data_IF_278460348689
#
_entry.id   IF_278460348689
#
_cell.length_a   1.000
_cell.length_b   1.000
_cell.length_c   1.000
_cell.angle_alpha   90.00
_cell.angle_beta   90.00
_cell.angle_gamma   90.00
#
_symmetry.space_group_name_H-M   'P 1'
#
loop_
_entity.id
_entity.type
_entity.pdbx_description
1 polymer ?
#
# COMPACT_ATOMS: atom_id res chain seq x y z
N UNK A 1 6.48 -10.33 23.94
CA UNK A 1 5.51 -10.55 22.46
C UNK A 1 4.18 -11.09 23.47
N UNK A 2 4.16 -11.98 24.70
CA UNK A 2 2.43 -12.42 24.78
C UNK A 2 1.59 -10.73 25.31
N UNK A 3 2.63 -10.12 26.18
CA UNK A 3 2.13 -8.79 26.87
C UNK A 3 1.75 -7.74 26.16
N UNK A 4 2.37 -7.76 24.49
CA UNK A 4 1.76 -6.25 23.87
C UNK A 4 0.20 -6.89 23.19
N UNK A 5 0.13 -7.56 22.76
CA UNK A 5 -1.39 -8.18 22.39
C UNK A 5 -2.31 -7.67 23.32
N UNK A 6 -1.83 -8.17 24.23
CA UNK A 6 -3.20 -8.32 25.13
C UNK A 6 -3.59 -6.27 25.71
N UNK A 7 -2.56 -5.57 25.09
CA UNK A 7 -2.70 -4.30 25.52
C UNK A 7 -3.97 -3.51 24.56
N UNK A 8 -4.57 -4.62 23.21
CA UNK A 8 -5.24 -3.69 22.68
C UNK A 8 -6.69 -4.20 23.73
N UNK A 9 -6.52 -4.99 24.31
CA UNK A 9 -7.91 -5.22 25.24
C UNK A 9 -8.27 -4.31 26.34
N UNK A 10 -7.31 -3.97 26.99
CA UNK A 10 -7.02 -3.35 28.34
C UNK A 10 -6.69 -1.73 28.13
N UNK A 11 -5.12 -1.41 27.60
CA UNK A 11 -5.20 0.10 27.13
C UNK A 11 -6.05 1.31 26.68
N UNK A 12 -5.46 2.58 26.75
CA UNK A 12 -6.60 3.41 26.65
C UNK A 12 -5.93 3.79 24.71
N UNK A 13 -6.97 3.02 23.95
CA UNK A 13 -7.06 3.47 22.41
C UNK A 13 -5.86 4.29 21.91
N UNK A 14 -6.37 5.75 22.06
CA UNK A 14 -5.47 6.51 21.93
C UNK A 14 -4.02 6.43 22.43
N UNK A 15 -3.76 5.74 23.25
CA UNK A 15 -2.21 5.76 23.76
C UNK A 15 -1.87 4.62 22.72
N UNK A 16 -2.34 3.74 22.41
CA UNK A 16 -1.74 2.49 21.77
C UNK A 16 -1.56 3.22 20.22
N UNK A 17 -2.59 3.79 19.76
CA UNK A 17 -2.50 4.84 18.34
C UNK A 17 -1.30 5.76 17.97
N UNK A 18 -0.77 6.13 19.34
CA UNK A 18 0.06 7.26 19.58
C UNK A 18 1.81 5.73 19.18
N UNK A 19 1.52 5.10 20.05
CA UNK A 19 2.59 4.32 20.62
C UNK A 19 3.06 3.32 18.71
N UNK A 20 1.98 3.12 17.98
CA UNK A 20 1.74 2.42 16.61
C UNK A 20 2.25 3.27 15.61
N UNK A 21 1.49 4.18 15.45
CA UNK A 21 1.74 4.99 14.17
C UNK A 21 2.59 5.82 13.72
N UNK A 22 3.69 6.49 14.77
CA UNK A 22 4.95 7.18 14.46
C UNK A 22 5.83 6.13 13.93
N UNK A 23 5.82 5.01 14.18
CA UNK A 23 7.37 4.14 13.84
C UNK A 23 6.23 3.61 12.18
N UNK A 24 5.15 2.92 11.81
CA UNK A 24 4.55 2.72 10.67
C UNK A 24 4.65 3.70 9.61
N UNK A 25 4.32 5.12 10.29
CA UNK A 25 4.52 6.50 9.38
C UNK A 25 6.47 6.80 8.68
N UNK A 26 6.99 6.44 9.91
CA UNK A 26 8.63 6.46 9.52
C UNK A 26 8.68 5.68 8.13
N UNK A 27 8.48 4.04 9.11
CA UNK A 27 8.89 2.84 7.62
C UNK A 27 8.10 3.72 6.19
N UNK A 28 7.13 4.07 6.36
CA UNK A 28 6.48 4.51 4.95
C UNK A 28 7.12 5.75 4.46
N UNK A 29 7.46 6.82 5.14
CA UNK A 29 8.39 7.85 4.98
C UNK A 29 9.69 7.49 4.11
N UNK A 30 10.22 6.29 4.63
CA UNK A 30 11.60 5.90 4.26
C UNK A 30 11.58 5.31 3.18
N UNK A 31 10.64 4.32 3.30
CA UNK A 31 10.44 3.84 1.70
C UNK A 31 9.87 4.74 0.90
N UNK A 32 9.45 5.72 1.13
CA UNK A 32 9.01 6.31 -0.11
C UNK A 32 10.05 7.40 -0.74
N UNK A 33 11.03 7.71 0.33
CA UNK A 33 12.32 8.55 0.24
C UNK A 33 13.35 7.24 -0.85
N UNK A 34 13.56 6.55 -0.66
CA UNK A 34 14.59 5.54 -1.04
C UNK A 34 14.29 5.09 -2.65
N UNK A 35 12.94 5.10 -2.84
CA UNK A 35 12.39 4.68 -4.00
C UNK A 35 12.41 6.18 -5.04
N UNK A 36 12.88 6.86 -4.23
CA UNK A 36 13.18 8.50 -5.01
C UNK A 36 14.80 8.46 -5.41
N UNK A 37 15.21 7.89 -4.40
CA UNK A 37 16.69 7.43 -4.60
C UNK A 37 17.16 6.99 -5.98
N UNK A 38 16.86 5.79 -5.60
CA UNK A 38 16.83 4.68 -6.32
C UNK A 38 16.54 5.35 -8.26
N UNK A 39 15.93 5.93 -8.04
CA UNK A 39 15.16 6.32 -9.61
C UNK A 39 16.18 7.41 -9.87
N UNK A 40 16.47 8.30 -8.71
CA UNK A 40 17.63 9.30 -8.88
C UNK A 40 19.13 8.61 -9.77
N UNK A 41 19.64 7.97 -8.94
CA UNK A 41 20.74 7.25 -9.30
C UNK A 41 20.79 6.10 -10.52
N UNK A 42 19.70 5.62 -10.68
CA UNK A 42 19.10 4.99 -12.44
C UNK A 42 19.17 6.07 -12.92
N UNK A 43 18.31 7.43 -12.64
CA UNK A 43 17.99 8.08 -14.03
C UNK A 43 19.96 9.12 -14.88
N UNK A 44 20.42 9.08 -13.86
CA UNK A 44 22.20 9.45 -13.93
C UNK A 44 23.23 8.26 -14.26
N UNK A 45 22.36 7.50 -14.69
CA UNK A 45 23.30 5.94 -15.69
C UNK A 45 22.83 6.21 -16.48
N UNK A 46 21.14 5.93 -17.05
CA UNK A 46 20.43 5.89 -18.26
C UNK A 46 19.38 6.11 -18.19
N UNK A 47 19.03 7.18 -19.62
CA UNK A 47 17.64 7.65 -19.87
C UNK A 47 16.42 6.04 -20.14
N UNK A 48 17.42 4.87 -20.69
CA UNK A 48 16.68 3.96 -20.57
C UNK A 48 16.24 3.29 -19.22
N UNK A 49 17.53 3.23 -18.67
CA UNK A 49 16.92 2.72 -17.24
C UNK A 49 16.02 3.22 -16.37
N UNK A 50 15.64 4.14 -16.48
CA UNK A 50 14.55 5.19 -15.88
C UNK A 50 13.55 4.71 -16.51
N UNK A 51 12.92 5.11 -17.79
CA UNK A 51 12.05 4.01 -18.73
C UNK A 51 11.72 2.76 -18.01
N UNK A 52 12.98 1.70 -18.25
CA UNK A 52 12.73 0.47 -17.57
C UNK A 52 11.79 0.43 -16.25
N UNK A 53 12.82 0.99 -15.66
CA UNK A 53 12.08 1.48 -13.96
C UNK A 53 10.37 1.79 -14.15
N UNK A 54 10.37 2.56 -15.06
CA UNK A 54 8.84 3.11 -14.93
C UNK A 54 7.84 1.68 -15.56
N UNK A 55 8.06 1.57 -16.44
CA UNK A 55 7.54 0.27 -17.21
C UNK A 55 7.54 -1.08 -16.02
N UNK A 56 8.29 -1.66 -15.15
CA UNK A 56 8.42 -2.17 -14.56
C UNK A 56 7.33 -2.06 -13.33
N UNK A 57 7.52 -0.89 -12.34
CA UNK A 57 6.85 -0.35 -11.45
C UNK A 57 5.48 -1.08 -10.91
N UNK A 58 4.44 -0.86 -12.13
CA UNK A 58 3.24 -1.71 -12.11
C UNK A 58 3.00 -3.52 -11.79
N UNK A 59 3.98 -3.99 -12.39
CA UNK A 59 4.64 -5.27 -12.18
C UNK A 59 5.16 -5.31 -10.42
N UNK A 60 5.91 -4.70 -10.09
CA UNK A 60 6.06 -4.22 -8.64
C UNK A 60 4.84 -4.16 -7.70
N UNK A 61 3.59 -3.03 -7.77
CA UNK A 61 2.81 -2.77 -7.54
C UNK A 61 2.32 -4.03 -7.05
N UNK A 62 1.77 -4.66 -8.29
CA UNK A 62 1.07 -6.45 -8.15
C UNK A 62 1.37 -7.03 -6.91
N UNK A 63 3.00 -7.04 -7.20
CA UNK A 63 3.48 -8.26 -6.42
C UNK A 63 3.28 -7.31 -5.27
N UNK A 64 3.64 -6.28 -4.79
CA UNK A 64 3.28 -5.55 -3.16
C UNK A 64 1.91 -5.87 -2.86
N UNK A 65 0.94 -6.19 -3.73
CA UNK A 65 -0.25 -6.11 -3.37
C UNK A 65 -0.63 -7.68 -2.85
N UNK A 66 -0.34 -8.78 -3.63
CA UNK A 66 -0.58 -10.01 -3.32
C UNK A 66 -0.14 -10.25 -1.71
N UNK A 67 1.81 -10.03 -1.94
CA UNK A 67 2.50 -10.08 -0.70
C UNK A 67 1.52 -9.72 0.85
N UNK A 68 1.23 -8.01 0.91
CA UNK A 68 1.06 -7.28 1.45
C UNK A 68 -0.32 -7.41 1.70
N UNK A 69 -1.18 -8.08 0.82
CA UNK A 69 -2.69 -8.56 1.29
C UNK A 69 -2.77 -9.94 1.73
N UNK A 70 -2.12 -10.93 1.54
CA UNK A 70 -2.05 -12.07 1.80
C UNK A 70 -1.73 -11.57 3.96
N UNK A 71 -0.37 -10.78 3.87
CA UNK A 71 -0.20 -10.63 5.03
C UNK A 71 -0.91 -9.85 5.71
N UNK A 72 -2.20 -9.17 5.51
CA UNK A 72 -2.88 -8.53 6.30
C UNK A 72 -4.07 -9.54 6.74
N UNK A 73 -4.44 -10.54 5.75
CA UNK A 73 -5.11 -11.94 5.96
C UNK A 73 -4.84 -12.25 7.33
N UNK A 74 -3.48 -12.94 7.53
CA UNK A 74 -2.54 -13.42 8.19
C UNK A 74 -3.32 -12.31 9.84
N UNK A 75 -2.49 -11.49 9.57
CA UNK A 75 -2.49 -10.26 10.77
C UNK A 75 -4.15 -10.26 11.38
N UNK A 76 -4.90 -10.23 10.64
CA UNK A 76 -6.31 -10.33 11.03
C UNK A 76 -6.82 -11.60 11.63
N UNK A 77 -6.35 -12.68 10.76
CA UNK A 77 -6.90 -13.94 11.48
C UNK A 77 -5.82 -14.31 13.02
N UNK A 78 -4.92 -14.00 13.12
CA UNK A 78 -4.12 -13.48 14.31
C UNK A 78 -4.74 -12.66 15.29
N UNK A 79 -4.50 -11.72 14.45
CA UNK A 79 -5.37 -10.59 16.13
C UNK A 79 -6.71 -11.09 16.67
N UNK A 80 -7.04 -11.73 15.78
CA UNK A 80 -8.62 -12.40 16.28
C UNK A 80 -8.49 -13.79 17.24
N UNK A 81 -7.26 -14.79 16.61
CA UNK A 81 -7.09 -15.73 17.79
C UNK A 81 -6.81 -15.10 19.13
N UNK A 82 -5.98 -14.26 18.92
CA UNK A 82 -5.26 -13.47 20.08
C UNK A 82 -6.34 -12.85 21.08
N UNK A 83 -6.91 -12.32 20.36
CA UNK A 83 -8.25 -11.31 21.30
C UNK A 83 -8.96 -12.70 22.12
N UNK A 84 -9.28 -13.29 20.88
CA UNK A 84 -10.07 -14.94 21.86
C UNK A 84 -8.67 -15.56 22.86
N UNK A 85 -7.54 -15.19 23.49
CA UNK A 85 -6.87 -15.76 23.85
C UNK A 85 -6.14 -17.69 23.39
N UNK A 86 -6.34 -17.74 22.51
CA UNK A 86 -6.07 -19.05 21.53
C UNK A 86 -4.41 -18.98 21.22
N UNK A 87 -3.93 -18.56 21.63
CA UNK A 87 -2.17 -18.47 21.49
C UNK A 87 -1.95 -19.25 20.08
N UNK A 88 -2.16 -20.57 20.61
CA UNK A 88 -1.64 -21.87 19.59
C UNK A 88 -2.50 -21.61 18.21
N UNK A 89 -3.52 -21.00 18.03
CA UNK A 89 -4.01 -20.69 16.58
C UNK A 89 -3.60 -20.07 15.91
N UNK A 90 -3.25 -19.02 16.99
CA UNK A 90 -3.04 -17.53 16.14
C UNK A 90 -0.98 -17.82 15.44
N UNK A 91 -0.45 -18.82 16.67
CA UNK A 91 0.66 -19.36 16.07
C UNK A 91 0.71 -20.19 14.57
N UNK A 92 -0.29 -20.84 15.06
CA UNK A 92 -0.51 -21.72 13.26
C UNK A 92 -0.45 -20.91 12.69
N UNK A 93 -1.82 -19.98 12.33
CA UNK A 93 -1.72 -19.25 11.31
C UNK A 93 -0.87 -18.08 10.86
N UNK A 94 0.04 -18.07 12.12
CA UNK A 94 1.63 -17.70 11.70
C UNK A 94 2.41 -18.22 10.99
N UNK A 95 2.67 -19.35 11.20
CA UNK A 95 3.12 -20.85 10.82
C UNK A 95 2.98 -20.98 9.67
N UNK A 96 1.59 -20.88 8.78
CA UNK A 96 1.42 -21.28 7.64
C UNK A 96 1.48 -19.89 6.57
N UNK A 97 1.82 -18.74 7.07
CA UNK A 97 2.44 -17.67 6.26
C UNK A 97 3.81 -17.84 5.71
N UNK A 98 4.96 -18.19 6.20
CA UNK A 98 5.66 -18.74 5.42
C UNK A 98 5.88 -19.72 4.60
N UNK A 99 5.37 -20.78 4.30
CA UNK A 99 5.22 -21.85 3.15
C UNK A 99 4.25 -21.06 2.00
N UNK A 100 3.22 -20.37 2.33
CA UNK A 100 2.72 -19.74 1.89
C UNK A 100 3.02 -18.92 1.30
N UNK A 101 3.67 -18.05 1.60
CA UNK A 101 4.35 -16.80 0.66
C UNK A 101 5.54 -17.26 -0.57
N UNK A 102 6.32 -18.29 0.26
CA UNK A 102 7.49 -19.17 -0.61
C UNK A 102 6.94 -19.84 -1.64
N UNK A 103 5.45 -20.01 -1.53
CA UNK A 103 4.73 -20.59 -2.86
C UNK A 103 4.52 -19.12 -3.43
N UNK A 104 3.96 -18.64 -3.31
CA UNK A 104 3.09 -17.55 -3.69
C UNK A 104 4.41 -16.85 -4.66
N UNK A 105 5.36 -16.10 -3.97
CA UNK A 105 6.85 -16.21 -4.65
C UNK A 105 7.36 -16.95 -5.58
N UNK A 106 7.12 -18.19 -5.95
CA UNK A 106 7.64 -19.13 -6.66
C UNK A 106 6.97 -19.09 -8.00
N UNK A 107 5.83 -19.00 -7.55
CA UNK A 107 4.47 -18.56 -8.80
C UNK A 107 4.70 -17.39 -9.49
N UNK A 108 5.04 -16.33 -8.86
CA UNK A 108 5.47 -15.08 -9.31
C UNK A 108 6.69 -15.08 -10.30
N UNK A 109 7.87 -15.64 -9.44
CA UNK A 109 8.92 -16.14 -9.84
C UNK A 109 8.75 -16.36 -11.74
N UNK A 110 8.09 -18.18 -11.19
CA UNK A 110 8.59 -18.18 -12.61
C UNK A 110 7.22 -17.77 -13.55
N UNK A 111 6.28 -17.30 -13.59
CA UNK A 111 5.54 -16.37 -14.53
C UNK A 111 6.36 -15.18 -14.82
N UNK A 112 6.55 -14.16 -14.07
CA UNK A 112 7.70 -13.32 -14.23
C UNK A 112 8.57 -13.51 -15.15
N UNK A 113 9.39 -14.66 -14.69
CA UNK A 113 10.79 -14.87 -16.02
C UNK A 113 10.47 -15.08 -17.34
N UNK A 114 9.27 -15.46 -17.66
CA UNK A 114 8.94 -16.29 -18.98
C UNK A 114 8.29 -14.91 -19.24
N UNK A 115 6.90 -14.55 -18.85
CA UNK A 115 6.39 -13.46 -18.78
C UNK A 115 7.19 -12.13 -19.54
N UNK A 116 8.21 -11.60 -18.58
CA UNK A 116 8.55 -10.10 -19.27
C UNK A 116 9.32 -10.14 -20.63
N UNK A 117 9.76 -10.77 -21.06
CA UNK A 117 10.17 -10.26 -22.44
C UNK A 117 9.35 -10.14 -23.34
N UNK A 118 7.79 -10.70 -22.94
CA UNK A 118 6.49 -10.25 -23.62
C UNK A 118 6.29 -9.30 -23.28
N UNK A 119 5.91 -8.90 -22.02
CA UNK A 119 5.92 -7.57 -21.49
C UNK A 119 6.69 -6.71 -22.15
N UNK A 120 8.09 -6.59 -21.70
CA UNK A 120 8.82 -5.45 -22.48
C UNK A 120 8.64 -5.04 -23.84
N UNK A 121 8.35 -6.29 -24.73
CA UNK A 121 7.49 -5.84 -25.94
C UNK A 121 6.37 -5.45 -26.45
N UNK A 122 5.84 -5.68 -25.77
CA UNK A 122 3.97 -4.76 -25.08
C UNK A 122 4.37 -3.37 -25.11
N UNK A 123 5.49 -2.77 -24.06
CA UNK A 123 5.45 -1.79 -23.43
C UNK A 123 6.35 -0.72 -24.43
N UNK A 124 7.19 -1.31 -24.99
CA UNK A 124 8.11 0.12 -25.94
C UNK A 124 8.78 -1.01 -27.28
N UNK A 125 8.96 -0.16 -27.94
CA UNK A 125 9.88 -0.59 -29.57
C UNK A 125 11.34 -0.15 -29.32
N UNK A 126 11.87 0.29 -28.40
CA UNK A 126 12.95 0.51 -28.05
C UNK A 126 13.81 -0.83 -27.49
N UNK A 127 14.21 -1.32 -28.39
CA UNK A 127 15.37 -2.50 -27.96
C UNK A 127 16.22 -2.32 -27.32
N UNK A 128 16.72 -1.19 -26.73
CA UNK A 128 17.59 -0.91 -25.39
C UNK A 128 16.90 -0.98 -24.47
N UNK A 129 15.99 -0.24 -24.31
CA UNK A 129 14.66 -0.51 -22.89
C UNK A 129 14.25 -1.65 -22.73
N UNK A 130 13.66 -2.46 -24.07
CA UNK A 130 13.75 -3.72 -23.86
C UNK A 130 14.37 -5.12 -22.99
N UNK A 131 15.59 -4.73 -23.36
CA UNK A 131 16.90 -5.38 -22.67
C UNK A 131 16.92 -4.95 -21.30
N UNK A 132 16.95 -4.20 -21.08
CA UNK A 132 16.69 -3.38 -19.32
C UNK A 132 15.62 -3.75 -18.81
N UNK A 133 14.46 -3.57 -19.25
CA UNK A 133 13.01 -4.55 -18.61
C UNK A 133 13.14 -5.25 -18.27
N UNK A 134 13.70 -6.21 -19.39
CA UNK A 134 13.90 -7.83 -19.27
C UNK A 134 14.78 -8.15 -18.08
N UNK A 135 16.35 -7.55 -18.02
CA UNK A 135 17.17 -7.51 -16.95
C UNK A 135 16.64 -7.28 -15.99
N UNK A 136 16.29 -5.94 -15.65
CA UNK A 136 16.24 -5.41 -13.73
C UNK A 136 14.44 -6.18 -13.25
N UNK A 137 13.57 -6.41 -14.50
CA UNK A 137 12.56 -7.19 -14.04
C UNK A 137 12.28 -8.68 -13.54
N UNK A 138 13.38 -9.13 -14.46
CA UNK A 138 14.07 -10.79 -13.99
C UNK A 138 14.79 -10.76 -12.78
N UNK A 139 15.52 -9.49 -12.53
CA UNK A 139 16.07 -9.74 -11.23
C UNK A 139 15.43 -9.37 -10.42
N UNK A 140 14.61 -8.45 -10.43
CA UNK A 140 13.52 -8.06 -9.19
C UNK A 140 12.41 -8.96 -8.67
N UNK A 141 11.78 -9.73 -9.65
CA UNK A 141 10.79 -10.57 -9.53
C UNK A 141 11.25 -11.89 -9.29
N UNK A 142 12.32 -12.41 -9.82
CA UNK A 142 13.25 -14.12 -9.41
C UNK A 142 13.26 -13.90 -8.09
N UNK A 143 14.29 -13.05 -7.18
CA UNK A 143 14.83 -12.63 -6.26
C UNK A 143 13.95 -11.87 -5.10
N UNK A 144 12.74 -11.63 -5.44
CA UNK A 144 11.55 -11.11 -4.67
C UNK A 144 11.39 -12.33 -3.22
N UNK A 145 11.85 -13.11 -2.95
CA UNK A 145 11.55 -13.86 -1.76
C UNK A 145 11.65 -12.84 -0.93
N UNK A 146 12.78 -12.10 -0.51
CA UNK A 146 12.98 -10.89 0.66
C UNK A 146 11.78 -10.33 0.76
N UNK A 147 11.31 -9.05 -0.03
CA UNK A 147 10.18 -8.88 0.06
C UNK A 147 8.67 -9.48 0.45
N UNK A 148 8.56 -11.04 0.03
CA UNK A 148 7.34 -11.62 0.17
C UNK A 148 7.20 -12.38 1.44
N UNK A 149 8.67 -12.06 2.50
CA UNK A 149 9.00 -13.33 3.46
C UNK A 149 8.73 -11.92 4.11
N UNK A 150 9.88 -10.84 3.95
CA UNK A 150 9.31 -9.87 4.71
C UNK A 150 8.01 -8.97 5.34
N UNK A 151 7.55 -9.22 4.20
CA UNK A 151 5.63 -9.00 4.07
C UNK A 151 5.33 -9.47 5.03
N UNK A 152 5.29 -10.97 5.00
CA UNK A 152 4.30 -11.51 5.97
C UNK A 152 5.02 -11.65 7.35
N UNK A 153 6.25 -11.66 7.60
CA UNK A 153 6.54 -11.72 8.85
C UNK A 153 6.54 -9.92 9.71
N UNK A 154 6.33 -9.08 9.08
CA UNK A 154 6.29 -7.67 9.01
C UNK A 154 4.60 -7.63 9.85
N UNK A 155 3.75 -8.81 9.03
CA UNK A 155 2.28 -8.40 9.55
C UNK A 155 2.02 -9.23 10.66
N UNK A 156 2.99 -10.99 10.73
CA UNK A 156 2.99 -11.07 12.11
C UNK A 156 3.08 -10.38 13.65
N UNK A 157 4.05 -9.84 13.08
CA UNK A 157 5.00 -8.82 14.31
C UNK A 157 3.49 -7.92 14.49
N UNK A 158 3.21 -7.06 13.74
CA UNK A 158 2.03 -6.12 13.64
C UNK A 158 0.69 -6.39 14.69
N UNK A 159 0.29 -8.11 14.03
CA UNK A 159 -0.77 -8.60 14.45
C UNK A 159 -0.42 -8.51 16.54
N UNK A 160 0.73 -9.10 16.99
CA UNK A 160 1.11 -8.61 17.97
C UNK A 160 1.41 -7.38 18.61
N UNK A 161 1.63 -6.67 18.06
CA UNK A 161 1.87 -4.93 18.48
C UNK A 161 3.11 -4.57 18.18
N UNK A 162 3.75 -5.23 17.42
CA UNK A 162 5.14 -4.92 17.53
C UNK A 162 5.36 -4.24 16.32
N UNK A 163 5.15 -2.68 16.24
CA UNK A 163 5.79 -2.07 14.83
C UNK A 163 7.16 -1.24 15.03
N UNK A 164 7.76 -1.66 15.70
CA UNK A 164 9.06 -1.15 16.06
C UNK A 164 10.25 -1.51 14.96
N UNK A 165 9.97 -3.22 15.14
CA UNK A 165 11.01 -4.04 14.50
C UNK A 165 10.67 -4.04 13.50
N UNK A 166 9.56 -3.71 12.37
CA UNK A 166 9.52 -4.00 10.88
C UNK A 166 9.64 -2.08 10.81
N UNK A 167 9.48 -1.71 11.43
CA UNK A 167 10.20 0.46 10.80
C UNK A 167 11.70 -0.16 10.99
N UNK A 168 12.33 -0.68 12.16
CA UNK A 168 13.82 -1.10 12.18
C UNK A 168 14.51 -1.64 10.76
N UNK A 169 13.81 -3.11 10.58
CA UNK A 169 13.83 -3.45 8.81
C UNK A 169 13.62 -2.77 7.69
N UNK A 170 12.73 -2.12 7.71
CA UNK A 170 12.29 -1.07 6.71
C UNK A 170 13.47 -0.21 6.83
N UNK A 171 13.85 0.42 7.48
CA UNK A 171 14.97 1.69 7.73
C UNK A 171 16.21 1.05 7.14
N UNK A 172 16.68 -0.40 7.72
CA UNK A 172 18.30 -1.17 7.54
C UNK A 172 18.13 -1.16 6.03
N UNK A 173 16.73 -1.77 5.36
CA UNK A 173 16.47 -2.72 4.04
C UNK A 173 16.59 -0.96 2.88
N UNK A 174 15.92 -0.08 3.62
CA UNK A 174 16.16 1.36 2.61
C UNK A 174 17.36 1.94 2.54
N UNK A 175 18.29 1.96 4.09
CA UNK A 175 19.90 2.57 3.75
C UNK A 175 20.48 1.18 3.48
N UNK A 176 20.77 0.12 3.65
CA UNK A 176 21.13 -0.61 2.62
C UNK A 176 21.47 -0.67 1.20
N UNK A 177 19.68 -0.42 0.16
CA UNK A 177 19.72 -0.19 -1.15
C UNK A 177 20.77 0.81 -1.29
N UNK A 178 20.36 2.18 -0.79
CA UNK A 178 21.16 3.55 -1.21
C UNK A 178 22.37 3.66 -1.28
N UNK A 179 22.58 2.77 0.26
CA UNK A 179 24.55 2.73 -0.16
C UNK A 179 24.94 1.61 -1.12
N UNK A 180 24.07 0.48 -1.45
CA UNK A 180 24.59 -0.24 -2.56
C UNK A 180 24.16 0.13 -4.39
N UNK A 181 23.36 0.77 -4.40
CA UNK A 181 22.98 1.48 -6.05
C UNK A 181 24.31 2.00 -6.27
N UNK A 182 25.19 3.49 -5.48
CA UNK A 182 25.91 3.76 -6.74
C UNK A 182 26.97 3.30 -6.84
N UNK A 183 26.80 2.06 -5.76
CA UNK A 183 28.62 1.01 -5.85
C UNK A 183 27.83 -0.22 -6.67
N UNK A 184 26.77 -0.60 -7.56
CA UNK A 184 26.46 -1.42 -7.97
C UNK A 184 26.59 -1.17 -9.38
N UNK A 185 25.63 0.45 -9.31
CA UNK A 185 25.40 1.09 -10.73
C UNK A 185 26.36 1.75 -11.60
N UNK A 186 27.45 2.36 -10.20
CA UNK A 186 28.30 2.82 -11.17
C UNK A 186 29.93 2.26 -11.01
N UNK A 187 29.99 0.58 -10.25
CA UNK A 187 31.46 0.15 -10.25
C UNK A 187 32.33 0.78 -9.11
N UNK A 188 31.86 1.70 -8.02
CA UNK A 188 32.76 2.25 -7.29
C UNK A 188 33.33 0.92 -6.34
N UNK A 189 34.31 1.67 -5.77
CA UNK A 189 35.16 0.85 -4.95
C UNK A 189 35.65 -0.48 -5.36
N UNK A 190 36.13 -0.06 -6.86
CA UNK A 190 36.45 -1.70 -7.55
C UNK A 190 35.44 -2.85 -7.71
N UNK A 191 34.14 -2.78 -7.21
CA UNK A 191 32.85 -3.17 -7.64
C UNK A 191 32.90 -3.65 -9.68
N UNK A 192 32.18 -4.20 -10.12
CA UNK A 192 31.90 -4.66 -11.44
C UNK A 192 30.69 -3.52 -11.35
N UNK A 193 30.74 -2.30 -12.77
CA UNK A 193 29.55 -2.07 -13.19
C UNK A 193 28.66 -2.27 -13.91
N UNK A 194 27.78 -2.65 -12.99
CA UNK A 194 26.48 -3.66 -13.09
C UNK A 194 25.28 -2.93 -13.84
N UNK A 195 25.14 -1.41 -13.70
CA UNK A 195 24.04 -0.53 -14.34
C UNK A 195 22.70 -0.48 -13.77
N UNK A 196 21.45 -0.86 -14.50
CA UNK A 196 20.74 -1.36 -14.12
C UNK A 196 20.22 -3.17 -13.58
N UNK A 197 21.02 -3.72 -13.64
CA UNK A 197 21.23 -4.59 -12.60
C UNK A 197 21.69 -4.47 -11.51
N UNK A 198 22.50 -3.62 -11.18
CA UNK A 198 23.09 -2.99 -9.97
C UNK A 198 21.89 -2.85 -9.09
N UNK A 199 21.32 -1.44 -9.54
CA UNK A 199 19.85 -1.23 -9.06
C UNK A 199 19.11 -2.34 -8.77
N UNK A 200 18.94 -3.50 -9.51
CA UNK A 200 17.99 -4.49 -9.15
C UNK A 200 18.64 -4.94 -8.55
N UNK A 201 19.75 -5.37 -8.10
CA UNK A 201 20.53 -6.50 -7.05
C UNK A 201 20.65 -5.19 -5.65
N UNK A 202 20.75 -4.03 -5.89
CA UNK A 202 20.75 -3.35 -4.78
C UNK A 202 19.33 -3.55 -4.23
N UNK A 203 17.83 -3.06 -4.73
CA UNK A 203 16.94 -3.49 -4.43
C UNK A 203 16.49 -4.81 -3.40
N UNK A 204 16.96 -5.78 -4.24
CA UNK A 204 16.95 -7.13 -3.84
C UNK A 204 17.78 -7.43 -2.51
N UNK A 205 18.88 -7.14 -2.31
CA UNK A 205 19.83 -7.17 -1.50
C UNK A 205 18.96 -6.36 -0.23
N UNK A 206 18.36 -5.11 -0.26
CA UNK A 206 17.88 -4.19 0.50
C UNK A 206 16.59 -4.54 1.41
N UNK A 207 15.45 -5.62 0.23
CA UNK A 207 14.70 -6.44 0.88
C UNK A 207 14.87 -7.68 1.44
N UNK A 208 16.22 -8.80 1.16
CA UNK A 208 16.50 -9.26 2.12
C UNK A 208 17.36 -9.12 3.57
N UNK A 209 17.84 -8.19 3.56
CA UNK A 209 18.11 -7.43 4.69
C UNK A 209 17.44 -7.32 5.68
N UNK A 210 16.16 -6.25 5.58
CA UNK A 210 15.23 -6.05 5.96
C UNK A 210 14.12 -7.53 6.62
N UNK A 211 14.04 -8.48 5.47
CA UNK A 211 13.23 -9.72 5.88
C UNK A 211 14.39 -10.47 6.33
N UNK A 212 15.39 -10.94 6.53
CA UNK A 212 16.34 -10.78 8.13
C UNK A 212 16.01 -10.54 9.71
N UNK A 213 15.76 -9.08 9.63
CA UNK A 213 15.74 -8.68 10.72
C UNK A 213 14.65 -8.83 11.35
N UNK A 214 13.34 -8.94 10.59
CA UNK A 214 11.83 -9.24 11.03
C UNK A 214 11.57 -10.86 11.51
N UNK A 215 12.72 -11.85 10.77
CA UNK A 215 12.68 -13.07 10.98
C UNK A 215 12.83 -13.13 12.13
N UNK A 216 14.20 -12.72 13.04
CA UNK A 216 13.86 -12.95 14.66
C UNK A 216 13.00 -12.97 15.46
N UNK A 217 11.76 -12.75 15.15
CA UNK A 217 10.72 -12.30 15.95
C UNK A 217 9.47 -12.62 15.22
N UNK A 218 9.05 -12.60 13.90
CA UNK A 218 8.21 -12.93 13.18
C UNK A 218 8.12 -14.54 12.32
N UNK A 219 8.87 -15.33 12.69
CA UNK A 219 9.29 -16.47 12.30
C UNK A 219 8.17 -17.18 13.16
N UNK A 220 7.61 -18.36 12.48
CA UNK A 220 6.45 -18.99 13.38
C UNK A 220 6.98 -20.49 12.72
N UNK A 221 6.79 -21.73 13.10
CA UNK A 221 7.26 -22.96 12.96
C UNK A 221 5.74 -23.33 12.18
N UNK A 222 6.07 -23.91 11.16
CA UNK A 222 5.23 -24.64 10.40
C UNK A 222 4.02 -25.23 10.77
N UNK A 223 2.65 -25.60 11.09
CA UNK A 223 1.74 -26.61 11.72
C UNK A 223 1.39 -28.03 10.55
N UNK A 224 1.12 -28.73 11.21
CA UNK A 224 0.48 -29.96 10.65
C UNK A 224 -0.47 -29.47 9.01
N UNK A 225 0.03 -30.20 8.05
CA UNK A 225 -0.48 -29.74 6.88
C UNK A 225 -2.18 -30.63 6.61
N UNK A 226 -2.57 -31.02 8.20
CA UNK A 226 -4.01 -31.20 7.37
C UNK A 226 -5.03 -29.90 7.90
N UNK A 227 -4.11 -28.86 8.89
CA UNK A 227 -4.93 -27.30 8.80
C UNK A 227 -4.63 -26.67 7.99
N UNK A 228 -3.68 -26.78 6.72
CA UNK A 228 -3.66 -25.37 5.70
C UNK A 228 -4.52 -25.40 4.78
N UNK A 229 -5.46 -26.01 4.31
CA UNK A 229 -6.49 -25.99 3.80
C UNK A 229 -7.22 -25.12 4.32
N UNK A 230 -8.26 -25.06 5.02
CA UNK A 230 -8.86 -24.44 6.15
C UNK A 230 -8.61 -23.02 6.06
N UNK A 231 -7.57 -22.95 7.01
CA UNK A 231 -6.96 -21.87 7.27
C UNK A 231 -6.44 -20.55 6.22
N UNK A 232 -5.70 -21.28 5.06
CA UNK A 232 -5.80 -21.03 4.17
C UNK A 232 -6.76 -19.43 3.35
N UNK A 233 -8.10 -20.37 3.21
CA UNK A 233 -9.15 -20.40 3.05
C UNK A 233 -9.82 -19.12 3.98
N UNK A 234 -9.20 -18.70 5.47
CA UNK A 234 -9.70 -17.88 6.22
C UNK A 234 -8.50 -16.76 5.92
N UNK A 235 -7.53 -16.93 5.65
CA UNK A 235 -6.50 -15.89 5.49
C UNK A 235 -6.93 -15.24 4.31
N UNK A 236 -7.25 -15.98 3.09
CA UNK A 236 -7.92 -15.05 2.27
C UNK A 236 -8.80 -14.38 1.84
N UNK A 237 -9.96 -14.67 2.36
CA UNK A 237 -11.12 -14.72 3.14
C UNK A 237 -10.97 -12.94 3.37
N UNK A 238 -9.97 -13.02 4.06
CA UNK A 238 -9.55 -11.71 5.11
C UNK A 238 -8.40 -10.86 4.48
N UNK A 239 -7.88 -11.54 3.66
CA UNK A 239 -6.43 -10.75 2.61
C UNK A 239 -7.43 -10.37 1.44
N UNK A 240 -8.12 -10.42 0.36
CA UNK A 240 -8.90 -10.97 -0.73
C UNK A 240 -9.26 -8.81 -0.69
N UNK A 241 -9.84 -8.31 0.27
CA UNK A 241 -10.25 -7.02 0.07
C UNK A 241 -8.94 -6.11 0.23
N UNK A 242 -8.11 -6.21 0.95
CA UNK A 242 -6.75 -5.91 0.43
C UNK A 242 -6.09 -6.01 -0.43
N UNK A 243 -5.98 -6.85 -1.14
CA UNK A 243 -5.60 -7.30 -2.56
C UNK A 243 -6.17 -6.32 -3.30
N UNK A 244 -7.06 -6.80 -3.62
CA UNK A 244 -8.28 -5.76 -4.00
C UNK A 244 -7.93 -3.72 -4.77
N UNK A 245 -7.99 -3.99 -2.85
CA UNK A 245 -7.58 -2.76 -2.69
C UNK A 245 -6.31 -1.92 -3.83
N UNK A 246 -5.50 -2.36 -3.37
CA UNK A 246 -3.93 -2.11 -3.88
C UNK A 246 -3.95 -2.29 -5.31
N UNK A 247 -4.50 -3.32 -5.89
CA UNK A 247 -4.62 -3.85 -7.17
C UNK A 247 -5.40 -2.48 -7.90
N UNK A 248 -6.89 -2.41 -7.43
CA UNK A 248 -7.82 -1.62 -7.98
C UNK A 248 -7.23 0.06 -8.10
N UNK A 249 -6.15 0.35 -6.89
CA UNK A 249 -5.38 1.34 -7.35
C UNK A 249 -4.74 1.92 -8.52
N UNK A 250 -4.14 0.82 -8.82
CA UNK A 250 -3.69 0.78 -10.58
C UNK A 250 -4.30 0.75 -11.61
N UNK A 251 -5.49 0.55 -11.22
CA UNK A 251 -6.41 0.08 -12.94
C UNK A 251 -7.09 1.02 -12.86
N UNK A 252 -7.69 1.94 -11.83
CA UNK A 252 -8.22 3.62 -11.52
C UNK A 252 -7.66 4.46 -12.40
N UNK A 253 -6.13 4.45 -11.56
CA UNK A 253 -5.53 5.51 -12.35
C UNK A 253 -5.03 5.77 -13.55
N UNK A 254 -4.76 4.14 -14.34
CA UNK A 254 -4.87 3.93 -16.02
C UNK A 254 -6.16 3.93 -16.67
N UNK A 255 -6.97 3.96 -15.96
CA UNK A 255 -8.44 4.59 -16.78
C UNK A 255 -8.28 6.33 -16.57
N UNK A 256 -8.33 6.97 -15.65
CA UNK A 256 -8.30 8.52 -15.74
C UNK A 256 -7.25 9.03 -16.00
N UNK A 257 -5.84 8.36 -16.45
CA UNK A 257 -5.00 8.99 -17.13
C UNK A 257 -5.41 8.56 -19.13
N UNK A 258 -5.87 7.42 -19.38
CA UNK A 258 -6.59 7.39 -20.66
C UNK A 258 -7.72 8.23 -20.94
N UNK A 259 -8.55 8.68 -19.86
CA UNK A 259 -9.71 9.77 -20.24
C UNK A 259 -9.24 11.55 -20.38
N UNK A 260 -7.85 11.56 -19.28
CA UNK A 260 -7.14 12.51 -19.28
C UNK A 260 -6.56 13.10 -20.64
N UNK A 261 -5.75 12.09 -21.43
CA UNK A 261 -4.85 12.16 -22.55
C UNK A 261 -5.85 12.56 -23.93
N UNK A 262 -7.12 12.40 -23.81
CA UNK A 262 -7.74 12.75 -24.29
C UNK A 262 -7.93 14.43 -24.15
N UNK A 263 -7.73 15.22 -23.30
CA UNK A 263 -7.48 16.89 -23.55
C UNK A 263 -6.29 17.31 -23.73
N UNK A 264 -5.47 16.39 -23.50
CA UNK A 264 -3.88 17.09 -23.16
C UNK A 264 -3.06 16.00 -22.45
N UNK A 265 -1.53 16.42 -23.28
CA UNK A 265 -0.26 15.62 -21.73
C UNK A 265 -0.37 16.27 -21.01
N UNK A 266 -1.06 17.94 -20.60
CA UNK A 266 -0.71 18.46 -19.87
C UNK A 266 -1.76 18.18 -18.59
N UNK A 267 -2.78 17.86 -19.39
CA UNK A 267 -3.83 17.36 -17.92
C UNK A 267 -3.37 15.80 -17.61
N UNK A 268 -3.11 15.34 -18.25
CA UNK A 268 -1.77 13.76 -17.85
C UNK A 268 -0.85 13.79 -16.81
N UNK A 269 -0.53 15.42 -17.26
CA UNK A 269 0.94 15.49 -15.98
C UNK A 269 0.71 15.92 -14.28
N UNK A 270 -0.83 16.76 -14.89
CA UNK A 270 -1.61 17.70 -13.60
C UNK A 270 -1.82 16.19 -12.49
N UNK A 271 -2.46 15.20 -13.40
CA UNK A 271 -2.38 13.70 -12.59
C UNK A 271 -1.62 13.62 -11.69
N UNK A 272 -0.58 12.88 -12.61
CA UNK A 272 0.78 12.35 -12.22
C UNK A 272 1.61 13.63 -11.04
N UNK A 273 1.02 14.45 -11.22
CA UNK A 273 1.78 15.42 -10.10
C UNK A 273 1.02 15.13 -9.11
N UNK A 274 -0.68 15.29 -9.18
CA UNK A 274 -1.42 15.46 -7.62
C UNK A 274 -0.88 13.68 -7.08
N UNK A 275 -0.67 12.50 -7.45
CA UNK A 275 0.01 11.18 -7.27
C UNK A 275 1.38 11.26 -6.47
N UNK A 276 1.83 12.20 -6.81
CA UNK A 276 3.30 12.40 -6.56
C UNK A 276 2.93 13.28 -5.06
N UNK A 277 2.12 14.10 -4.51
CA UNK A 277 1.70 15.10 -3.22
C UNK A 277 1.16 13.96 -2.52
N UNK A 278 0.16 12.86 -3.22
CA UNK A 278 -1.14 12.40 -2.72
C UNK A 278 -0.05 11.30 -1.88
N UNK A 279 0.94 11.13 -1.98
CA UNK A 279 2.17 9.65 -1.89
C UNK A 279 2.28 10.18 -0.15
N UNK A 280 2.76 11.41 -0.43
CA UNK A 280 3.08 12.07 1.26
C UNK A 280 2.16 12.09 1.86
N UNK A 281 0.86 12.96 1.86
CA UNK A 281 -0.03 13.24 2.37
C UNK A 281 -0.88 11.89 2.46
N UNK A 282 -0.46 10.77 2.39
CA UNK A 282 -1.04 9.36 2.80
C UNK A 282 -0.61 9.11 3.33
N UNK A 283 0.42 8.83 3.52
CA UNK A 283 1.40 8.43 4.56
C UNK A 283 1.22 8.28 6.03
N UNK A 284 0.02 9.42 6.73
CA UNK A 284 -0.37 9.04 7.68
C UNK A 284 -1.77 8.33 8.35
N UNK A 285 -2.25 8.25 7.05
CA UNK A 285 -3.65 7.84 6.63
C UNK A 285 -3.59 5.97 6.80
N UNK A 286 -2.41 6.07 5.19
CA UNK A 286 -2.37 4.60 5.33
C UNK A 286 -1.69 3.59 7.28
N UNK A 287 -0.73 4.55 7.35
CA UNK A 287 -0.39 3.90 9.11
C UNK A 287 -1.30 3.61 9.62
N UNK A 288 -2.23 4.65 10.24
CA UNK A 288 -3.47 4.83 10.77
C UNK A 288 -4.31 3.12 10.44
N UNK A 289 -4.60 3.30 9.02
CA UNK A 289 -5.37 2.09 8.67
C UNK A 289 -4.34 1.04 8.84
N UNK A 290 -3.32 0.78 8.94
CA UNK A 290 -2.22 -0.83 9.22
C UNK A 290 -2.46 -0.61 10.92
N UNK A 291 -2.86 0.19 11.79
CA UNK A 291 -2.63 -0.11 13.19
C UNK A 291 -4.25 0.00 13.71
N UNK A 292 -4.43 0.24 13.27
CA UNK A 292 -6.67 0.11 13.50
C UNK A 292 -7.05 -1.79 13.06
N UNK A 293 -6.28 -2.30 12.21
CA UNK A 293 -6.52 -3.82 11.76
C UNK A 293 -6.13 -4.59 13.22
N UNK A 294 -5.23 -4.68 13.30
CA UNK A 294 -4.99 -5.65 14.66
C UNK A 294 -5.79 -5.31 15.97
N UNK A 295 -6.09 -4.19 16.06
CA UNK A 295 -7.19 -3.35 17.25
C UNK A 295 -8.34 -4.06 17.37
N UNK A 296 -9.18 -3.57 16.14
CA UNK A 296 -10.55 -4.13 15.39
C UNK A 296 -10.51 -5.36 15.69
N UNK A 297 -9.78 -6.34 15.10
CA UNK A 297 -10.10 -8.10 14.60
C UNK A 297 -9.99 -8.37 16.14
N UNK A 298 -9.06 -7.96 17.31
CA UNK A 298 -8.77 -8.48 18.64
C UNK A 298 -10.28 -7.82 19.55
N UNK A 299 -10.24 -6.99 19.97
CA UNK A 299 -11.94 -6.16 20.18
C UNK A 299 -13.05 -6.70 19.13
N UNK A 300 -12.81 -7.16 18.45
CA UNK A 300 -14.41 -7.84 17.99
C UNK A 300 -14.51 -8.85 18.37
N UNK A 301 -13.34 -9.70 18.45
CA UNK A 301 -13.37 -11.25 18.51
C UNK A 301 -13.51 -11.49 20.31
N UNK A 302 -13.25 -10.54 21.27
CA UNK A 302 -13.84 -10.66 22.18
C UNK A 302 -15.34 -9.26 22.72
N UNK A 303 -15.47 -9.18 21.65
CA UNK A 303 -16.78 -8.98 21.14
C UNK A 303 -16.92 -7.21 22.24
N UNK A 304 -16.28 -6.72 22.67
CA UNK A 304 -15.90 -5.49 23.11
C UNK A 304 -16.11 -4.57 21.89
N UNK A 305 -17.45 -3.92 21.38
CA UNK A 305 -18.09 -3.46 20.34
C UNK A 305 -17.39 -1.61 20.71
N UNK A 306 -17.42 -1.54 22.34
CA UNK A 306 -17.34 -0.20 21.85
C UNK A 306 -16.03 0.64 21.78
N UNK A 307 -14.98 -0.64 22.35
CA UNK A 307 -14.10 -0.24 21.79
C UNK A 307 -13.46 -0.35 20.19
N UNK A 308 -13.97 -1.49 19.61
CA UNK A 308 -14.16 -1.46 17.84
C UNK A 308 -14.60 0.35 17.59
N UNK A 309 -15.71 0.67 18.06
CA UNK A 309 -16.19 2.17 17.75
C UNK A 309 -15.17 3.29 18.66
N UNK A 310 -15.08 2.97 19.32
CA UNK A 310 -13.70 3.92 19.92
C UNK A 310 -12.27 4.10 19.07
N UNK A 311 -11.81 2.84 18.76
CA UNK A 311 -10.72 2.68 17.56
C UNK A 311 -11.48 3.50 15.92
N UNK A 312 -12.28 3.36 15.30
CA UNK A 312 -12.99 3.75 14.45
C UNK A 312 -12.90 5.52 14.69
N UNK A 313 -13.94 5.73 15.22
CA UNK A 313 -14.14 7.21 15.59
C UNK A 313 -12.47 7.86 15.51
N UNK A 314 -11.42 7.40 16.56
CA UNK A 314 -10.12 7.80 16.95
C UNK A 314 -9.35 7.87 15.57
N UNK A 315 -9.48 6.96 14.46
CA UNK A 315 -8.83 6.44 13.85
C UNK A 315 -9.70 7.64 12.58
N UNK A 316 -10.48 8.06 12.21
CA UNK A 316 -11.32 8.62 11.57
C UNK A 316 -10.88 10.21 12.20
N UNK A 317 -10.85 10.43 13.43
CA UNK A 317 -10.55 12.02 13.75
C UNK A 317 -9.23 12.58 14.03
N UNK A 318 -8.17 11.87 13.88
CA UNK A 318 -6.86 11.81 13.26
C UNK A 318 -6.74 11.98 11.70
N UNK A 319 -6.95 11.34 11.55
CA UNK A 319 -7.08 10.78 9.67
C UNK A 319 -7.53 12.15 9.22
N UNK A 320 -8.42 12.21 9.74
CA UNK A 320 -9.33 14.04 9.09
C UNK A 320 -8.30 15.26 9.73
N UNK A 321 -8.27 15.12 10.80
CA UNK A 321 -6.89 16.23 11.18
C UNK A 321 -6.12 16.35 10.40
N UNK A 322 -5.15 15.50 9.94
CA UNK A 322 -3.99 15.30 9.32
C UNK A 322 -4.33 15.50 7.56
N UNK A 323 -5.44 14.84 7.03
CA UNK A 323 -5.61 15.32 5.99
C UNK A 323 -6.12 17.24 5.47
N UNK A 324 -6.50 17.34 6.69
CA UNK A 324 -6.84 18.59 7.16
C UNK A 324 -5.45 19.87 6.72
N UNK A 325 -4.42 19.60 7.02
CA UNK A 325 -2.91 19.83 6.80
C UNK A 325 -3.01 20.08 5.38
N UNK A 326 -3.24 18.68 4.60
CA UNK A 326 -3.01 18.55 3.05
C UNK A 326 -3.97 19.44 2.62
N UNK A 327 -5.05 20.23 3.24
CA UNK A 327 -6.01 20.78 2.51
C UNK A 327 -5.20 21.86 2.23
N UNK A 328 -4.82 22.29 3.50
CA UNK A 328 -4.61 23.81 3.50
C UNK A 328 -3.11 23.64 3.08
N UNK A 329 -2.26 23.09 2.72
CA UNK A 329 -1.18 23.17 1.92
C UNK A 329 -1.54 23.36 0.22
N UNK A 330 -2.63 23.18 -0.31
CA UNK A 330 -3.03 23.27 -0.87
C UNK A 330 -3.74 23.73 -1.82
N UNK A 331 -4.64 24.68 -0.75
CA UNK A 331 -4.75 26.01 -0.80
C UNK A 331 -4.17 26.93 -0.51
N UNK A 332 -2.61 27.17 0.37
CA UNK A 332 -1.74 28.13 1.22
C UNK A 332 -0.79 28.28 -0.03
N UNK A 333 0.43 27.06 -0.49
CA UNK A 333 1.10 26.98 -1.55
C UNK A 333 1.38 26.23 -2.31
N UNK A 334 -0.08 26.10 -2.97
CA UNK A 334 -0.31 25.34 -4.31
C UNK A 334 0.79 25.66 -5.52
N UNK A 335 0.98 27.16 -5.67
CA UNK A 335 1.79 27.08 -6.20
C UNK A 335 3.21 26.88 -6.60
N UNK A 336 3.75 27.02 -5.26
CA UNK A 336 4.97 26.23 -4.78
C UNK A 336 5.20 24.82 -5.11
N UNK A 337 3.95 24.11 -4.83
CA UNK A 337 4.07 22.64 -4.81
C UNK A 337 4.13 22.51 -6.19
N UNK A 338 3.48 23.09 -7.58
CA UNK A 338 3.06 22.79 -8.63
C UNK A 338 4.80 23.16 -9.15
N UNK A 339 5.53 24.51 -8.71
CA UNK A 339 6.84 24.87 -9.54
C UNK A 339 8.07 23.83 -8.80
N UNK A 340 7.74 23.19 -7.61
CA UNK A 340 8.43 22.17 -7.29
C UNK A 340 8.94 20.80 -8.80
N UNK A 341 7.65 20.67 -9.39
CA UNK A 341 7.74 19.79 -10.24
C UNK A 341 7.78 20.19 -11.71
N UNK A 342 7.52 21.02 -12.16
CA UNK A 342 7.12 22.27 -13.63
C UNK A 342 7.19 23.16 -13.47
N UNK A 343 7.44 23.92 -14.81
CA UNK A 343 7.83 25.25 -14.80
C UNK A 343 6.90 25.62 -16.04
N UNK A 344 5.50 24.46 -16.67
CA UNK A 344 4.80 24.79 -17.68
C UNK A 344 3.98 25.59 -17.41
N UNK A 345 3.67 26.48 -17.82
CA UNK A 345 2.15 28.02 -17.72
C UNK A 345 1.10 26.64 -17.96
N UNK A 346 1.00 26.03 -18.76
CA UNK A 346 -0.56 25.26 -18.79
C UNK A 346 -0.30 24.14 -17.49
N UNK A 347 0.62 23.65 -17.42
CA UNK A 347 0.36 22.06 -16.25
C UNK A 347 0.50 23.16 -15.15
N UNK A 348 0.70 24.89 -14.54
CA UNK A 348 0.30 25.28 -13.49
C UNK A 348 -1.13 26.07 -13.50
N UNK A 349 -1.68 26.28 -14.71
CA UNK A 349 -2.83 26.73 -14.82
C UNK A 349 -4.14 25.85 -14.75
N UNK A 350 -3.62 24.76 -15.10
CA UNK A 350 -4.33 23.27 -14.97
C UNK A 350 -4.74 22.79 -13.35
N UNK A 351 -3.15 22.65 -13.10
CA UNK A 351 -3.08 22.13 -11.96
C UNK A 351 -3.48 22.56 -10.82
N UNK A 352 -3.91 24.46 -10.94
CA UNK A 352 -4.01 24.96 -9.75
C UNK A 352 -5.69 24.71 -9.48
N UNK A 353 -6.31 25.09 -10.69
CA UNK A 353 -7.79 24.20 -10.23
C UNK A 353 -8.01 22.71 -10.41
N UNK A 354 -7.26 21.88 -10.84
CA UNK A 354 -7.37 20.60 -10.46
C UNK A 354 -6.98 20.58 -8.90
N UNK A 355 -6.23 21.12 -8.48
CA UNK A 355 -5.61 20.52 -6.85
C UNK A 355 -6.47 20.98 -5.75
N UNK A 356 -7.49 22.25 -5.85
CA UNK A 356 -8.27 22.81 -5.24
C UNK A 356 -9.65 22.27 -5.13
N UNK A 357 -9.67 21.56 -6.36
CA UNK A 357 -11.12 20.66 -6.18
C UNK A 357 -10.69 19.33 -5.87
N UNK A 358 -10.00 18.52 -5.85
CA UNK A 358 -9.35 17.40 -5.02
C UNK A 358 -9.28 17.57 -4.20
N UNK A 359 -8.96 18.55 -3.72
CA UNK A 359 -8.46 19.19 -1.82
C UNK A 359 -9.95 19.18 -1.40
N UNK A 360 -10.68 18.81 -1.74
CA UNK A 360 -12.43 18.88 -1.45
C UNK A 360 -12.39 17.62 -0.75
N UNK A 361 -12.02 16.77 -1.60
CA UNK A 361 -11.89 14.98 -1.44
C UNK A 361 -11.42 14.65 -0.43
N UNK A 362 -10.08 15.28 0.38
CA UNK A 362 -9.41 15.06 1.42
C UNK A 362 -10.38 14.39 2.58
N UNK A 363 -11.28 15.02 2.44
CA UNK A 363 -12.13 14.63 4.10
C UNK A 363 -12.86 13.57 4.22
N UNK A 364 -13.87 13.64 3.03
CA UNK A 364 -14.47 12.04 2.77
C UNK A 364 -13.84 11.05 2.41
N UNK A 365 -12.44 11.18 1.83
CA UNK A 365 -11.32 10.43 1.60
C UNK A 365 -10.91 9.85 2.91
N UNK A 366 -11.01 10.13 3.99
CA UNK A 366 -10.78 9.43 5.18
C UNK A 366 -11.44 8.71 5.49
N UNK A 367 -12.79 8.48 5.17
CA UNK A 367 -13.90 7.79 5.41
C UNK A 367 -13.85 6.66 4.36
N UNK A 368 -14.17 7.44 3.19
CA UNK A 368 -13.43 6.26 2.04
C UNK A 368 -13.06 5.18 1.70
N UNK A 369 -11.89 5.32 2.36
CA UNK A 369 -10.65 4.30 2.63
C UNK A 369 -10.67 3.81 3.98
N UNK A 370 -10.99 4.03 5.03
CA UNK A 370 -11.12 3.64 6.35
C UNK A 370 -12.43 2.50 7.03
N UNK A 371 -13.56 2.84 6.36
CA UNK A 371 -14.61 2.01 6.43
C UNK A 371 -14.06 0.92 5.46
N UNK A 372 -13.82 0.24 4.58
CA UNK A 372 -13.55 -1.29 3.87
C UNK A 372 -12.58 -1.32 4.63
N UNK A 373 -11.49 -0.94 5.71
CA UNK A 373 -10.40 -1.47 6.92
C UNK A 373 -11.25 -2.06 7.57
N UNK A 374 -11.98 -1.17 8.40
CA UNK A 374 -12.68 -1.26 9.28
C UNK A 374 -13.57 -2.94 8.87
N UNK A 375 -14.69 -2.79 8.02
CA UNK A 375 -14.79 -3.95 7.72
C UNK A 375 -14.37 -5.21 7.77
N UNK A 376 -12.95 -5.10 6.78
CA UNK A 376 -12.15 -5.92 7.06
C UNK A 376 -11.83 -6.52 8.07
N UNK A 377 -11.41 -5.78 9.07
CA UNK A 377 -10.76 -6.01 10.58
C UNK A 377 -11.81 -7.00 11.63
N UNK A 378 -13.06 -6.55 10.98
CA UNK A 378 -14.51 -7.03 12.03
C UNK A 378 -14.44 -8.84 11.38
N UNK A 379 -13.82 -9.09 10.08
CA UNK A 379 -14.86 -10.26 9.32
C UNK A 379 -15.23 -10.33 8.10
N UNK A 380 -15.94 -8.82 7.50
CA UNK A 380 -16.71 -8.49 6.92
C UNK A 380 -15.67 -8.04 5.44
N UNK A 381 -15.54 -9.14 5.37
CA UNK A 381 -14.64 -9.06 3.72
C UNK A 381 -15.45 -8.65 2.63
N UNK A 382 -16.54 -9.69 2.42
CA UNK A 382 -17.55 -8.86 1.43
C UNK A 382 -17.93 -7.63 1.09
N UNK A 383 -18.08 -7.13 2.42
CA UNK A 383 -18.34 -5.36 2.47
C UNK A 383 -17.63 -4.78 2.44
N UNK A 384 -16.40 -5.12 2.73
CA UNK A 384 -15.30 -4.34 2.73
C UNK A 384 -14.60 -4.08 0.75
N UNK A 385 -14.82 -5.48 -0.27
CA UNK A 385 -14.21 -5.37 -1.23
C UNK A 385 -15.61 -4.91 -2.32
N UNK A 386 -17.10 -4.86 -1.86
CA UNK A 386 -18.06 -4.46 -2.47
C UNK A 386 -17.61 -2.78 -2.26
N UNK A 387 -17.34 -2.16 -1.52
CA UNK A 387 -17.26 -0.34 -0.83
C UNK A 387 -15.53 -0.22 -2.12
N UNK A 388 -14.57 -1.67 -2.17
CA UNK A 388 -13.51 -0.65 -2.45
C UNK A 388 -13.97 -1.10 -4.36
N UNK A 389 -14.51 -2.16 -4.81
CA UNK A 389 -14.86 -2.28 -5.75
C UNK A 389 -15.78 -1.12 -6.61
N UNK A 390 -16.64 -0.58 -5.60
CA UNK A 390 -17.75 0.13 -6.12
C UNK A 390 -17.08 1.86 -6.27
N UNK A 391 -15.95 2.16 -5.51
CA UNK A 391 -15.32 3.38 -5.71
C UNK A 391 -14.40 3.01 -6.65
N UNK A 392 -13.69 2.24 -7.05
CA UNK A 392 -12.31 2.28 -8.04
C UNK A 392 -12.76 1.92 -9.32
N UNK A 393 -13.67 1.00 -9.50
CA UNK A 393 -14.24 0.22 -10.30
C UNK A 393 -15.37 1.07 -11.16
N UNK A 394 -16.73 1.10 -10.30
CA UNK A 394 -18.25 1.43 -10.84
C UNK A 394 -17.88 3.01 -10.36
N UNK A 395 -17.59 3.56 -9.71
CA UNK A 395 -17.33 5.35 -9.34
C UNK A 395 -16.04 6.44 -10.41
N UNK A 396 -14.80 5.75 -9.71
CA UNK A 396 -13.80 6.25 -10.64
C UNK A 396 -13.50 6.95 -12.23
N UNK A 397 -13.68 6.04 -12.38
CA UNK A 397 -13.46 5.25 -14.37
C UNK A 397 -14.84 6.30 -14.90
N UNK A 398 -15.72 5.76 -14.46
CA UNK A 398 -17.22 5.92 -15.30
C UNK A 398 -17.66 7.27 -14.58
N UNK A 399 -17.47 7.99 -13.88
CA UNK A 399 -17.62 9.61 -13.63
C UNK A 399 -16.78 10.44 -14.12
N UNK A 400 -15.28 10.24 -13.85
CA UNK A 400 -14.46 10.44 -14.63
C UNK A 400 -14.56 10.76 -16.20
N UNK A 401 -15.03 9.44 -16.85
CA UNK A 401 -15.66 9.58 -18.33
C UNK A 401 -16.86 10.40 -18.14
N UNK A 402 -17.63 10.48 -17.30
CA UNK A 402 -19.31 11.36 -17.68
C UNK A 402 -18.76 12.70 -17.44
N UNK A 403 -17.90 13.37 -16.62
CA UNK A 403 -17.80 14.29 -15.98
C UNK A 403 -16.37 14.91 -17.00
N UNK A 404 -16.18 14.35 -17.80
CA UNK A 404 -14.94 14.53 -19.04
C UNK A 404 -15.76 15.14 -20.29
N UNK A 405 -16.95 14.70 -20.62
CA UNK A 405 -17.93 15.36 -21.11
C UNK A 405 -18.35 16.38 -21.21
N UNK A 406 -18.27 17.23 -20.03
CA UNK A 406 -19.01 18.34 -19.51
C UNK A 406 -17.44 19.33 -19.74
N UNK A 407 -16.30 18.66 -19.72
CA UNK A 407 -15.09 19.82 -19.68
C UNK A 407 -14.03 19.02 -18.71
N UNK A 408 -12.84 19.76 -19.19
CA UNK A 408 -11.23 19.12 -18.09
C UNK A 408 -11.85 20.24 -16.88
N UNK A 409 -12.40 20.84 -16.21
CA UNK A 409 -12.43 21.02 -15.03
C UNK A 409 -13.37 20.39 -14.25
N UNK A 410 -14.24 19.84 -14.99
CA UNK A 410 -15.81 19.05 -14.68
C UNK A 410 -14.77 17.86 -14.36
N UNK A 411 -13.88 17.20 -15.04
CA UNK A 411 -13.50 16.18 -14.69
C UNK A 411 -12.98 15.93 -13.22
N UNK A 412 -12.38 16.53 -12.50
CA UNK A 412 -11.43 16.94 -11.02
C UNK A 412 -12.63 16.40 -9.89
N UNK A 413 -14.08 16.97 -10.20
CA UNK A 413 -15.03 16.20 -9.60
C UNK A 413 -15.00 14.90 -9.42
N UNK A 414 -14.54 14.26 -10.41
CA UNK A 414 -14.62 12.96 -9.94
C UNK A 414 -14.03 12.44 -8.02
N UNK A 415 -12.92 12.86 -8.29
CA UNK A 415 -12.34 12.93 -6.88
C UNK A 415 -13.60 13.11 -5.68
N UNK A 416 -13.87 14.15 -5.22
CA UNK A 416 -14.62 14.88 -4.51
C UNK A 416 -16.27 13.75 -4.66
N UNK A 417 -16.64 13.61 -5.57
CA UNK A 417 -17.89 13.47 -5.62
C UNK A 417 -17.54 11.51 -6.02
N UNK A 418 -17.14 10.53 -6.15
CA UNK A 418 -16.62 9.31 -5.44
C UNK A 418 -16.55 8.91 -4.24
N UNK A 419 -15.12 9.58 -3.52
CA UNK A 419 -14.92 9.89 -2.40
C UNK A 419 -16.53 10.10 -1.01
N UNK A 420 -16.93 11.13 -1.57
CA UNK A 420 -18.49 11.68 -0.57
C UNK A 420 -19.73 9.81 -0.73
N UNK A 421 -19.99 9.46 -2.10
CA UNK A 421 -20.84 8.62 -2.60
C UNK A 421 -19.98 7.16 -1.42
N UNK A 422 -19.24 7.33 -1.93
CA UNK A 422 -18.37 5.66 -0.64
C UNK A 422 -18.47 5.83 0.67
N UNK A 423 -17.90 7.35 0.79
CA UNK A 423 -18.05 7.32 2.49
C UNK A 423 -19.72 7.25 3.03
N UNK A 424 -20.54 8.07 2.43
CA UNK A 424 -22.14 7.84 3.08
C UNK A 424 -22.11 6.23 2.70
N UNK A 425 -22.36 5.74 1.89
CA UNK A 425 -22.63 4.08 1.70
C UNK A 425 -21.71 3.62 2.81
N UNK A 426 -20.21 3.47 3.10
CA UNK A 426 -20.00 3.21 4.02
C UNK A 426 -20.63 3.70 5.51
N UNK A 427 -20.45 4.70 5.76
CA UNK A 427 -21.18 5.08 7.15
C UNK A 427 -22.92 4.63 7.41
N UNK A 428 -23.45 4.31 5.87
CA UNK A 428 -24.39 3.69 6.00
C UNK A 428 -24.69 2.13 6.48
N UNK A 429 -23.63 1.47 6.27
CA UNK A 429 -23.38 -0.06 6.02
C UNK A 429 -22.66 0.04 7.66
N UNK A 430 -22.31 0.90 8.22
CA UNK A 430 -21.55 0.83 9.25
C UNK A 430 -22.82 1.16 10.50
N UNK A 431 -23.81 2.11 10.35
CA UNK A 431 -24.99 2.05 11.23
C UNK A 431 -25.80 0.63 11.20
N UNK A 432 -25.87 0.13 9.87
CA UNK A 432 -25.96 -0.93 9.88
C UNK A 432 -25.96 -2.27 10.35
N UNK A 433 -24.07 -2.52 10.62
CA UNK A 433 -24.07 -3.11 11.46
C UNK A 433 -23.78 -3.25 12.61
N UNK A 434 -24.13 -1.79 13.09
CA UNK A 434 -24.09 -1.55 14.14
C UNK A 434 -25.35 -1.57 15.65
N UNK A 435 -26.25 -1.85 14.53
CA UNK A 435 -27.56 -1.90 14.57
C UNK A 435 -27.99 -3.86 15.10
N UNK A 436 -27.27 -4.42 14.02
CA UNK A 436 -27.28 -6.14 13.86
C UNK A 436 -26.70 -6.83 15.49
N UNK A 437 -25.42 -5.64 15.39
CA UNK A 437 -24.21 -6.06 17.04
C UNK A 437 -25.22 -5.99 18.20
N UNK A 438 -25.96 -4.83 18.28
CA UNK A 438 -26.84 -4.14 19.74
C UNK A 438 -27.83 -5.23 19.66
N UNK A 439 -28.20 -5.97 18.97
CA UNK A 439 -29.42 -6.77 19.06
C UNK A 439 -29.11 -8.87 19.07
N UNK A 440 -27.78 -8.68 19.28
CA UNK A 440 -27.27 -10.00 19.60
C UNK A 440 -26.49 -10.50 21.37
#
# INVERSE_FOLDING_TARGET
MKQDSQLFGTEKISKILWNMAPPVMLAQLIQALYNIVDSFFVGRYSESGLTALSIIYPIQLLMIAFAVGTGVGINTCMAHYLGLSEDEKADEIGGIGTPLTLLMWAVFAVFCYFFMPAYAKMSTDSAEVIKEVVMYGRIVCVFSFGLFLESIWTKILQANGDMKTPMIAQIAGAVTNIVLDPLLIFGMFGLPKMGIAGAAAATVVGQIVAALIVMRRGFRKSPALSVYLPDIRKIYKMGIPNILMQSAYTFYIFGLNMVLATFSDQAVTVLGLYYKWQAFFFIPLGAMQTCIVPILSYNYATMKIDRCKKTLSLALIYGVSLMMIGVLCFELILGQMLHVFSHDAEVIRIGKVAFRIIAVSFIPLVTSLTFPVFFQAVGKAFTSSMLTVIRTVFLFVPLGYAFSRIGLNFFWLTFPVTDSITSIAGFLLYRRFLRFTKSS
#
